data_IF_209077735752
#
_entry.id   IF_209077735752
#
_cell.length_a   1.000
_cell.length_b   1.000
_cell.length_c   1.000
_cell.angle_alpha   90.00
_cell.angle_beta   90.00
_cell.angle_gamma   90.00
#
_symmetry.space_group_name_H-M   'P 1'
#
loop_
_entity.id
_entity.type
_entity.pdbx_description
1 polymer ?
#
# COMPACT_ATOMS: atom_id res chain seq x y z
N UNK A 1 -13.30 -21.99 54.35
CA UNK A 1 -12.72 -20.73 55.11
C UNK A 1 -13.48 -20.27 56.07
N UNK A 2 -12.96 -20.19 56.65
CA UNK A 2 -13.32 -19.63 58.61
C UNK A 2 -13.58 -17.98 58.41
N UNK A 3 -14.24 -17.97 59.17
CA UNK A 3 -15.31 -16.60 59.28
C UNK A 3 -14.22 -15.24 59.17
N UNK A 4 -13.00 -15.52 59.86
CA UNK A 4 -12.16 -14.65 60.75
C UNK A 4 -11.07 -14.55 58.49
N UNK A 5 -11.19 -15.32 57.98
CA UNK A 5 -10.89 -15.29 56.42
C UNK A 5 -11.54 -14.27 55.40
N UNK A 6 -12.84 -14.71 55.95
CA UNK A 6 -13.92 -13.78 55.29
C UNK A 6 -14.23 -12.53 55.20
N UNK A 7 -13.64 -12.34 56.44
CA UNK A 7 -13.70 -10.41 57.47
C UNK A 7 -12.16 -9.49 56.95
N UNK A 8 -11.45 -10.75 56.51
CA UNK A 8 -10.31 -9.88 55.74
C UNK A 8 -10.10 -9.36 54.00
N UNK A 9 -11.15 -10.20 53.55
CA UNK A 9 -11.74 -10.20 52.34
C UNK A 9 -12.88 -8.93 52.16
N UNK A 10 -13.58 -8.90 52.94
CA UNK A 10 -14.91 -8.16 52.68
C UNK A 10 -14.75 -6.37 52.94
N UNK A 11 -13.11 -6.09 53.23
CA UNK A 11 -13.33 -4.59 53.07
C UNK A 11 -13.00 -4.39 51.09
N UNK A 12 -12.12 -5.60 50.52
CA UNK A 12 -11.83 -5.19 49.62
C UNK A 12 -13.43 -6.04 48.40
N UNK A 13 -13.90 -6.67 48.33
CA UNK A 13 -15.41 -6.99 48.37
C UNK A 13 -16.78 -5.94 48.57
N UNK A 14 -16.81 -5.03 49.48
CA UNK A 14 -17.14 -4.33 50.12
C UNK A 14 -17.04 -3.10 49.43
N UNK A 15 -16.09 -2.63 49.20
CA UNK A 15 -16.01 -1.05 48.68
C UNK A 15 -16.80 -1.29 46.93
N UNK A 16 -17.68 -1.50 46.72
CA UNK A 16 -17.98 -1.18 45.33
C UNK A 16 -18.42 -0.11 44.48
N UNK A 17 -17.63 1.11 44.86
CA UNK A 17 -17.88 2.30 45.03
C UNK A 17 -16.27 2.61 44.52
N UNK A 18 -15.21 1.89 44.73
CA UNK A 18 -13.71 1.64 44.03
C UNK A 18 -14.14 1.11 43.03
N UNK A 19 -14.27 0.04 42.78
CA UNK A 19 -14.40 -0.65 41.38
C UNK A 19 -15.59 -0.10 40.32
N UNK A 20 -17.03 0.21 41.03
CA UNK A 20 -17.90 0.96 40.05
C UNK A 20 -17.46 2.21 39.76
N UNK A 21 -16.77 2.99 40.22
CA UNK A 21 -16.19 4.24 39.89
C UNK A 21 -15.42 4.56 38.71
N UNK A 22 -14.60 3.95 38.52
CA UNK A 22 -13.82 3.84 37.76
C UNK A 22 -14.60 3.18 36.22
N UNK A 23 -14.95 1.93 36.38
CA UNK A 23 -15.92 1.23 35.23
C UNK A 23 -16.80 2.01 34.73
N UNK A 24 -17.37 3.46 35.51
CA UNK A 24 -18.53 4.25 35.14
C UNK A 24 -18.19 4.88 34.43
N UNK A 25 -17.03 5.87 34.50
CA UNK A 25 -15.87 6.96 33.91
C UNK A 25 -15.67 6.01 32.65
N UNK A 26 -15.06 5.33 32.23
CA UNK A 26 -14.71 3.90 31.25
C UNK A 26 -15.77 3.80 30.71
N UNK A 27 -17.06 3.53 31.11
CA UNK A 27 -18.03 3.55 30.59
C UNK A 27 -18.99 4.87 29.89
N UNK A 28 -18.77 5.88 30.68
CA UNK A 28 -19.30 7.56 29.98
C UNK A 28 -18.56 7.64 28.82
N UNK A 29 -17.09 7.73 28.85
CA UNK A 29 -15.99 7.85 27.78
C UNK A 29 -16.29 6.75 26.93
N UNK A 30 -16.34 5.78 26.93
CA UNK A 30 -17.06 5.07 25.84
C UNK A 30 -17.77 4.76 25.08
N UNK A 31 -19.21 5.89 25.82
CA UNK A 31 -20.62 5.78 25.22
C UNK A 31 -20.36 7.36 24.81
N UNK A 32 -19.81 8.10 25.19
CA UNK A 32 -19.05 9.67 24.47
C UNK A 32 -18.16 9.50 23.19
N UNK A 33 -17.30 8.87 23.23
CA UNK A 33 -16.81 8.70 22.42
C UNK A 33 -17.29 7.26 20.91
N UNK A 34 -18.83 6.93 21.48
CA UNK A 34 -19.62 6.44 20.58
C UNK A 34 -20.05 7.20 19.83
N UNK A 35 -20.94 7.93 20.88
CA UNK A 35 -21.89 9.33 19.59
C UNK A 35 -21.06 10.56 19.30
N UNK A 36 -19.73 10.43 19.81
CA UNK A 36 -18.99 11.17 18.48
C UNK A 36 -19.01 10.77 17.30
N UNK A 37 -18.58 9.09 17.41
CA UNK A 37 -18.28 8.77 16.48
C UNK A 37 -19.78 8.66 15.29
N UNK A 38 -20.92 8.16 15.98
CA UNK A 38 -21.67 8.48 14.76
C UNK A 38 -22.38 9.35 14.32
N UNK A 39 -22.06 10.62 15.42
CA UNK A 39 -22.03 11.89 14.81
C UNK A 39 -21.19 12.56 13.68
N UNK A 40 -20.00 11.92 13.57
CA UNK A 40 -19.04 12.28 12.91
C UNK A 40 -19.29 11.35 11.61
N UNK A 41 -19.88 9.92 11.57
CA UNK A 41 -20.47 9.17 10.24
C UNK A 41 -21.35 9.76 9.69
N UNK A 42 -22.84 10.23 10.32
CA UNK A 42 -23.96 10.91 10.09
C UNK A 42 -23.40 12.21 9.53
N UNK A 43 -22.21 12.97 9.62
CA UNK A 43 -21.86 14.47 9.00
C UNK A 43 -21.22 14.05 7.79
N UNK A 44 -20.31 13.11 8.17
CA UNK A 44 -19.61 12.14 6.65
C UNK A 44 -20.42 12.04 5.41
N UNK A 45 -21.85 11.10 6.21
CA UNK A 45 -22.60 10.37 4.91
C UNK A 45 -23.76 11.76 4.46
N UNK A 46 -24.01 12.65 5.05
CA UNK A 46 -24.83 13.82 4.56
C UNK A 46 -23.46 14.82 3.70
N UNK A 47 -22.55 14.94 4.05
CA UNK A 47 -21.39 15.57 3.23
C UNK A 47 -21.13 15.10 1.69
N UNK A 48 -21.10 13.32 1.34
CA UNK A 48 -20.66 12.68 0.70
C UNK A 48 -22.40 13.00 -0.18
N UNK A 49 -22.93 12.41 0.87
CA UNK A 49 -24.52 12.55 -0.19
C UNK A 49 -24.89 14.03 -0.91
N UNK A 50 -24.48 14.64 -0.29
CA UNK A 50 -24.56 16.39 -1.11
C UNK A 50 -23.48 16.42 -2.27
N UNK A 51 -22.71 15.86 -2.75
CA UNK A 51 -21.61 16.41 -3.59
C UNK A 51 -22.09 14.53 -4.73
N UNK A 52 -22.88 14.37 -4.27
CA UNK A 52 -23.21 12.89 -5.55
C UNK A 52 -22.40 12.17 -5.24
N UNK A 53 -21.35 11.86 -3.64
CA UNK A 53 -20.22 11.07 -3.65
C UNK A 53 -20.41 9.89 -3.11
N UNK A 54 -19.89 8.63 -2.92
CA UNK A 54 -20.07 7.39 -1.40
C UNK A 54 -18.96 6.97 -2.19
N UNK A 55 -18.63 6.31 -0.53
CA UNK A 55 -17.41 5.33 -0.06
C UNK A 55 -17.58 4.22 -0.81
N UNK A 56 -16.63 3.19 -0.83
CA UNK A 56 -16.52 1.80 -1.23
C UNK A 56 -17.06 0.71 -0.33
N UNK A 57 -17.12 1.41 0.98
CA UNK A 57 -18.17 0.35 2.17
C UNK A 57 -19.40 1.18 1.90
N UNK A 58 -20.20 2.78 1.55
CA UNK A 58 -21.48 2.69 1.40
C UNK A 58 -22.06 1.80 0.18
N UNK A 59 -20.88 1.71 -0.82
CA UNK A 59 -21.58 1.10 -2.04
C UNK A 59 -21.44 -0.42 -1.47
N UNK A 60 -21.01 -0.94 -1.21
CA UNK A 60 -21.00 -2.37 -0.11
C UNK A 60 -22.30 -2.38 -0.12
N UNK A 61 -22.40 -1.27 1.16
CA UNK A 61 -24.12 -1.72 2.15
C UNK A 61 -24.75 -1.55 1.08
N UNK A 62 -24.98 -0.96 0.31
CA UNK A 62 -26.06 -0.08 -0.75
C UNK A 62 -26.48 -1.62 -1.81
N UNK A 63 -25.56 -2.08 -2.18
CA UNK A 63 -25.97 -3.48 -2.64
C UNK A 63 -26.48 -4.53 -1.85
N UNK A 64 -25.20 -4.49 -0.60
CA UNK A 64 -25.90 -5.44 0.50
C UNK A 64 -27.48 -5.71 0.74
N UNK A 65 -27.93 -4.20 0.59
CA UNK A 65 -29.14 -3.84 1.02
C UNK A 65 -30.10 -4.40 -0.34
N UNK A 66 -29.95 -3.43 -1.52
CA UNK A 66 -30.76 -4.46 -2.41
C UNK A 66 -30.71 -5.31 -2.84
N UNK A 67 -29.91 -6.11 -2.37
CA UNK A 67 -29.36 -7.58 -3.05
C UNK A 67 -30.65 -8.59 -1.86
N UNK A 68 -31.36 -7.93 -0.73
CA UNK A 68 -32.32 -8.48 -0.08
C UNK A 68 -33.78 -8.48 -0.95
N UNK A 69 -33.81 -7.98 -1.91
CA UNK A 69 -35.17 -7.69 -2.65
C UNK A 69 -34.46 -8.91 -3.96
N UNK A 70 -35.54 -9.84 -3.45
CA UNK A 70 -34.87 -11.33 -4.64
C UNK A 70 -34.85 -11.18 -6.03
N UNK A 71 -35.87 -9.81 -6.88
CA UNK A 71 -35.71 -9.07 -8.16
C UNK A 71 -34.20 -8.56 -8.20
N UNK A 72 -33.80 -8.49 -7.65
CA UNK A 72 -32.83 -7.28 -7.85
C UNK A 72 -31.60 -8.51 -8.00
N UNK A 73 -31.32 -9.40 -6.74
CA UNK A 73 -30.69 -10.77 -6.61
C UNK A 73 -30.63 -11.28 -7.78
N UNK A 74 -32.07 -11.71 -8.91
CA UNK A 74 -32.46 -12.51 -9.75
C UNK A 74 -31.45 -11.87 -10.94
N UNK A 75 -31.75 -10.12 -10.95
CA UNK A 75 -31.33 -9.39 -12.52
C UNK A 75 -29.72 -10.11 -12.25
N UNK A 76 -29.47 -9.41 -10.91
CA UNK A 76 -27.51 -9.91 -10.69
C UNK A 76 -26.95 -10.74 -11.30
N UNK A 77 -27.99 -12.21 -11.02
CA UNK A 77 -27.44 -13.56 -10.97
C UNK A 77 -27.84 -13.95 -12.53
N UNK A 78 -28.90 -13.50 -13.31
CA UNK A 78 -28.65 -13.72 -14.81
C UNK A 78 -27.48 -12.28 -15.08
N UNK A 79 -27.31 -11.57 -14.99
CA UNK A 79 -26.53 -11.04 -15.66
C UNK A 79 -24.48 -11.45 -15.59
N UNK A 80 -24.66 -12.15 -14.22
CA UNK A 80 -23.63 -12.77 -13.67
C UNK A 80 -23.64 -14.68 -13.35
N UNK A 81 -24.41 -15.70 -13.91
CA UNK A 81 -24.27 -16.51 -14.17
C UNK A 81 -23.26 -17.49 -13.52
N UNK A 82 -22.39 -17.38 -13.67
CA UNK A 82 -20.95 -17.25 -13.82
C UNK A 82 -19.89 -16.35 -12.64
N UNK A 83 -19.49 -17.30 -11.10
CA UNK A 83 -18.94 -15.96 -10.66
C UNK A 83 -17.29 -16.96 -10.01
N UNK A 84 -16.27 -16.35 -10.07
CA UNK A 84 -15.01 -16.50 -9.23
C UNK A 84 -14.49 -15.83 -8.32
N UNK A 85 -14.29 -15.46 -7.22
CA UNK A 85 -14.27 -14.66 -5.93
C UNK A 85 -13.07 -15.45 -5.71
N UNK A 86 -11.65 -14.38 -6.09
CA UNK A 86 -10.44 -14.58 -5.53
C UNK A 86 -10.26 -14.28 -3.98
N UNK A 87 -9.20 -14.81 -3.32
CA UNK A 87 -8.96 -14.00 -2.44
C UNK A 87 -10.12 -14.46 -1.51
N UNK A 88 -11.04 -14.95 -1.43
CA UNK A 88 -11.99 -15.14 -0.66
C UNK A 88 -11.88 -15.37 1.05
N UNK A 89 -10.34 -15.29 1.70
CA UNK A 89 -10.50 -15.64 2.94
C UNK A 89 -10.47 -13.69 3.50
N UNK A 90 -10.52 -12.63 2.45
CA UNK A 90 -10.04 -11.14 3.16
C UNK A 90 -11.87 -10.63 2.67
N UNK A 91 -13.17 -11.62 2.60
CA UNK A 91 -14.04 -10.84 1.83
C UNK A 91 -14.93 -10.93 3.34
N UNK A 92 -15.50 -9.52 3.55
CA UNK A 92 -16.35 -9.67 4.68
C UNK A 92 -17.80 -10.16 4.49
N UNK A 93 -18.83 -10.12 5.85
CA UNK A 93 -19.62 -10.70 6.06
C UNK A 93 -21.15 -10.31 5.01
N UNK A 94 -20.83 -8.82 4.34
CA UNK A 94 -22.01 -8.46 3.74
C UNK A 94 -21.82 -8.77 1.93
N UNK A 95 -19.96 -8.78 1.50
CA UNK A 95 -19.78 -8.84 -0.14
C UNK A 95 -20.31 -10.41 0.07
N UNK A 96 -19.53 -11.74 1.25
CA UNK A 96 -20.38 -13.25 0.87
C UNK A 96 -22.33 -13.32 0.94
N UNK A 97 -22.90 -12.30 1.54
CA UNK A 97 -24.28 -12.29 1.32
C UNK A 97 -24.99 -11.96 0.60
N UNK A 98 -24.21 -11.08 -0.46
CA UNK A 98 -24.17 -10.73 -1.67
C UNK A 98 -24.19 -11.65 -2.65
N UNK A 99 -22.84 -12.38 -2.77
CA UNK A 99 -22.59 -13.40 -3.63
C UNK A 99 -23.71 -14.71 -3.36
N UNK A 100 -23.58 -15.19 -2.14
CA UNK A 100 -24.87 -16.29 -1.78
C UNK A 100 -25.93 -15.51 -2.34
N UNK A 101 -26.71 -14.64 -1.74
CA UNK A 101 -28.04 -14.75 -2.57
C UNK A 101 -28.00 -14.49 -4.09
N UNK A 102 -27.01 -13.96 -4.94
CA UNK A 102 -26.59 -14.06 -6.43
C UNK A 102 -27.04 -15.34 -6.62
N UNK A 103 -25.99 -15.94 -6.51
CA UNK A 103 -25.70 -17.42 -6.79
C UNK A 103 -27.45 -18.03 -6.33
N UNK A 104 -27.83 -17.81 -4.98
CA UNK A 104 -29.12 -18.81 -4.85
C UNK A 104 -30.55 -18.05 -5.70
N UNK A 105 -31.07 -16.68 -6.07
CA UNK A 105 -31.31 -16.48 -7.06
C UNK A 105 -30.99 -16.31 -8.72
N UNK A 106 -30.07 -17.13 -8.88
CA UNK A 106 -30.28 -17.43 -9.79
C UNK A 106 -30.55 -19.02 -10.93
N UNK A 107 -30.81 -19.33 -11.69
CA UNK A 107 -30.85 -20.85 -12.27
C UNK A 107 -29.76 -21.73 -12.06
N UNK A 108 -30.79 -22.56 -11.56
CA UNK A 108 -29.92 -23.68 -10.90
C UNK A 108 -29.55 -24.75 -11.71
N UNK A 109 -29.40 -24.85 -13.18
CA UNK A 109 -29.31 -25.46 -14.38
C UNK A 109 -27.95 -24.61 -14.89
N UNK A 110 -27.97 -23.27 -14.66
CA UNK A 110 -26.94 -22.19 -15.27
C UNK A 110 -26.06 -21.85 -14.43
N UNK A 111 -26.47 -21.66 -13.37
CA UNK A 111 -25.65 -21.14 -11.98
C UNK A 111 -24.35 -21.70 -11.65
N UNK A 112 -23.01 -20.90 -11.68
CA UNK A 112 -21.85 -21.40 -10.83
C UNK A 112 -21.25 -20.71 -9.79
N UNK A 113 -20.94 -20.96 -8.82
CA UNK A 113 -19.84 -20.02 -7.49
C UNK A 113 -19.07 -21.11 -7.63
N UNK A 114 -17.56 -20.21 -8.01
CA UNK A 114 -16.29 -21.09 -7.22
C UNK A 114 -15.68 -20.02 -6.39
N UNK A 115 -15.16 -20.09 -5.50
CA UNK A 115 -14.49 -19.11 -4.23
C UNK A 115 -13.15 -19.88 -4.03
N UNK A 116 -12.33 -19.23 -4.26
CA UNK A 116 -10.84 -19.17 -4.27
C UNK A 116 -10.79 -18.72 -3.29
N UNK A 117 -9.56 -19.43 -2.12
CA UNK A 117 -8.96 -18.92 -1.71
C UNK A 117 -8.20 -19.60 -0.21
N UNK A 118 -7.32 -19.19 0.83
CA UNK A 118 -6.61 -19.83 1.62
C UNK A 118 -6.76 -18.88 3.17
N UNK A 119 -7.23 -20.23 3.65
CA UNK A 119 -7.68 -19.08 5.40
C UNK A 119 -6.19 -18.68 6.12
N UNK A 120 -5.34 -19.24 6.01
CA UNK A 120 -3.79 -19.34 6.28
C UNK A 120 -3.44 -17.90 5.99
N UNK A 121 -4.20 -17.27 4.79
CA UNK A 121 -3.51 -15.83 4.31
C UNK A 121 -4.19 -14.91 4.86
N UNK A 122 -5.37 -14.64 6.02
CA UNK A 122 -6.33 -14.13 6.31
C UNK A 122 -5.72 -12.71 6.88
N UNK A 123 -5.08 -12.05 6.41
CA UNK A 123 -4.53 -10.67 6.62
C UNK A 123 -4.95 -9.56 7.21
N UNK A 124 -6.02 -9.59 6.28
CA UNK A 124 -6.98 -8.05 6.58
C UNK A 124 -8.43 -7.97 7.50
N UNK A 125 -7.87 -8.50 8.58
CA UNK A 125 -9.11 -8.38 9.38
C UNK A 125 -9.57 -7.26 10.03
N UNK A 126 -8.19 -6.18 10.21
CA UNK A 126 -8.56 -4.90 10.05
C UNK A 126 -9.52 -3.89 8.89
N UNK A 127 -9.76 -4.94 7.90
CA UNK A 127 -10.68 -3.98 6.88
C UNK A 127 -11.78 -4.90 6.39
N UNK A 128 -12.32 -5.61 7.54
CA UNK A 128 -13.50 -6.36 7.56
C UNK A 128 -12.75 -7.95 7.02
N UNK A 129 -12.59 -8.51 6.72
CA UNK A 129 -11.95 -9.79 6.67
C UNK A 129 -12.40 -10.86 7.73
N UNK A 130 -13.04 -11.74 7.27
CA UNK A 130 -13.51 -12.28 8.64
C UNK A 130 -13.69 -14.21 8.11
N UNK A 131 -12.64 -14.37 9.01
CA UNK A 131 -12.42 -15.87 9.09
C UNK A 131 -14.18 -16.81 9.55
N UNK A 132 -14.49 -16.15 10.18
CA UNK A 132 -15.85 -17.10 10.29
C UNK A 132 -16.98 -16.95 8.81
N UNK A 133 -16.57 -15.49 8.08
CA UNK A 133 -17.47 -15.44 6.59
C UNK A 133 -16.66 -16.73 6.01
N UNK A 134 -15.70 -16.63 5.85
CA UNK A 134 -14.42 -18.08 4.76
C UNK A 134 -15.85 -19.26 5.50
N UNK A 135 -15.42 -19.33 6.78
CA UNK A 135 -15.98 -21.12 7.52
C UNK A 135 -17.68 -21.14 6.78
N UNK A 136 -18.70 -20.50 7.23
CA UNK A 136 -20.01 -19.99 6.85
C UNK A 136 -20.17 -20.56 5.33
N UNK A 137 -19.37 -19.67 4.40
CA UNK A 137 -19.54 -20.03 2.65
C UNK A 137 -18.87 -21.43 2.79
N UNK A 138 -17.68 -21.82 3.14
CA UNK A 138 -17.35 -23.40 3.36
C UNK A 138 -18.78 -24.62 3.76
N UNK A 139 -19.01 -23.97 4.84
CA UNK A 139 -20.14 -24.95 5.15
C UNK A 139 -21.19 -24.95 4.07
N UNK A 140 -21.73 -23.56 3.38
CA UNK A 140 -22.76 -23.51 2.86
C UNK A 140 -22.59 -24.23 1.28
N UNK A 141 -21.57 -23.89 0.73
CA UNK A 141 -21.21 -24.65 -0.57
C UNK A 141 -21.10 -26.29 -0.35
N UNK A 142 -20.53 -26.69 0.53
CA UNK A 142 -20.44 -27.82 1.16
C UNK A 142 -22.03 -28.74 1.39
N UNK A 143 -23.01 -28.07 2.12
CA UNK A 143 -24.46 -28.10 2.03
C UNK A 143 -24.77 -28.10 0.91
N UNK A 144 -24.92 -27.43 -0.61
CA UNK A 144 -25.60 -26.88 -1.75
C UNK A 144 -24.76 -28.41 -2.59
N UNK A 145 -23.81 -29.11 -2.25
CA UNK A 145 -23.39 -29.90 -3.40
C UNK A 145 -23.75 -30.90 -3.76
N UNK A 146 -24.31 -32.01 -4.55
CA UNK A 146 -25.36 -32.75 -4.59
C UNK A 146 -24.25 -33.90 -4.97
N UNK A 147 -24.74 -35.17 -4.80
CA UNK A 147 -23.90 -36.41 -5.29
C UNK A 147 -22.80 -36.69 -6.16
N UNK A 148 -21.63 -36.59 -5.78
CA UNK A 148 -20.52 -36.86 -5.99
C UNK A 148 -19.65 -35.74 -7.33
N UNK A 149 -19.80 -34.63 -6.89
CA UNK A 149 -19.32 -33.42 -7.20
C UNK A 149 -18.46 -32.65 -5.78
N UNK A 150 -17.33 -32.75 -5.31
CA UNK A 150 -16.34 -32.14 -4.55
C UNK A 150 -16.62 -30.67 -4.18
N UNK A 151 -17.30 -30.62 -2.88
CA UNK A 151 -17.59 -29.17 -2.87
C UNK A 151 -16.46 -28.16 -2.52
N UNK A 152 -14.95 -28.66 -2.04
CA UNK A 152 -14.10 -28.80 -1.63
C UNK A 152 -13.04 -29.31 -2.87
N UNK A 153 -11.97 -28.12 -3.49
CA UNK A 153 -10.90 -28.88 -3.68
C UNK A 153 -9.55 -28.17 -3.39
N UNK A 154 -8.93 -29.10 -2.88
CA UNK A 154 -7.35 -28.37 -2.45
C UNK A 154 -6.53 -28.42 -3.24
N UNK A 155 -5.50 -27.42 -3.66
CA UNK A 155 -4.39 -27.01 -4.10
C UNK A 155 -3.23 -27.79 -3.14
N UNK A 156 -3.00 -28.55 -3.67
CA UNK A 156 -1.38 -29.60 -3.09
C UNK A 156 -0.09 -29.62 -3.88
N UNK A 157 -0.42 -28.71 -5.16
CA UNK A 157 0.82 -28.83 -6.16
C UNK A 157 1.13 -26.96 -6.17
N UNK A 158 2.28 -27.06 -5.66
CA UNK A 158 3.32 -25.33 -5.82
C UNK A 158 3.98 -24.94 -6.89
N UNK A 159 3.69 -24.42 -7.82
CA UNK A 159 4.16 -24.61 -9.22
C UNK A 159 5.33 -23.14 -9.01
N UNK A 160 5.65 -22.51 -7.70
CA UNK A 160 6.01 -21.39 -7.64
C UNK A 160 7.39 -21.06 -7.56
N UNK A 161 7.49 -22.42 -5.94
CA UNK A 161 8.44 -22.48 -5.06
C UNK A 161 9.51 -23.84 -5.21
N UNK A 162 10.53 -23.92 -5.72
CA UNK A 162 11.63 -25.09 -4.77
C UNK A 162 11.05 -25.88 -4.12
N UNK A 163 11.27 -27.04 -4.00
CA UNK A 163 11.56 -27.93 -3.16
C UNK A 163 11.82 -27.63 -1.55
N UNK A 164 13.28 -27.49 -1.82
CA UNK A 164 14.37 -26.72 -0.55
C UNK A 164 12.95 -25.78 -0.02
N UNK A 165 12.61 -24.59 -0.26
CA UNK A 165 11.67 -23.70 0.43
C UNK A 165 10.60 -24.03 0.71
N UNK A 166 9.76 -25.13 0.20
CA UNK A 166 8.28 -25.88 0.39
C UNK A 166 9.00 -27.03 1.86
N UNK A 167 9.78 -27.44 2.01
CA UNK A 167 10.49 -27.76 3.19
C UNK A 167 11.02 -27.07 4.25
N UNK A 168 11.32 -25.89 4.38
CA UNK A 168 11.91 -25.10 4.83
C UNK A 168 10.66 -24.15 5.63
N UNK A 169 10.03 -24.33 4.48
CA UNK A 169 8.18 -23.68 5.34
C UNK A 169 7.42 -24.75 6.07
N UNK A 170 7.81 -25.88 6.02
CA UNK A 170 6.90 -27.07 6.17
C UNK A 170 7.57 -26.94 7.57
N UNK A 171 8.76 -27.42 7.97
CA UNK A 171 9.93 -27.33 8.89
C UNK A 171 9.33 -26.15 10.26
N UNK A 172 9.18 -25.11 9.85
CA UNK A 172 9.01 -23.87 10.58
C UNK A 172 7.20 -23.93 11.24
N UNK A 173 6.49 -24.14 10.08
CA UNK A 173 4.96 -24.15 10.72
C UNK A 173 4.66 -25.67 11.10
N UNK A 174 5.36 -26.96 11.33
CA UNK A 174 4.93 -27.96 11.96
C UNK A 174 5.66 -28.34 13.15
N UNK A 175 6.63 -27.13 13.79
CA UNK A 175 7.20 -26.80 14.60
C UNK A 175 6.42 -26.58 15.94
N UNK A 176 5.18 -25.69 15.77
CA UNK A 176 4.06 -25.64 16.14
C UNK A 176 3.11 -26.77 16.24
N UNK A 177 2.27 -26.99 17.48
CA UNK A 177 1.10 -27.92 17.52
C UNK A 177 -0.14 -26.97 16.54
N UNK A 178 0.14 -25.52 17.05
CA UNK A 178 -0.60 -24.83 16.77
C UNK A 178 -0.25 -23.25 15.72
N UNK A 179 -0.02 -23.79 14.40
CA UNK A 179 0.60 -22.80 13.46
C UNK A 179 0.02 -21.39 13.56
N UNK A 180 -1.37 -21.24 13.29
CA UNK A 180 -1.88 -20.45 13.01
C UNK A 180 -2.92 -19.93 14.27
N UNK A 181 -2.19 -20.20 15.30
CA UNK A 181 -3.34 -19.57 16.75
C UNK A 181 -4.69 -20.08 16.71
N UNK A 182 -5.22 -20.87 15.61
CA UNK A 182 -6.67 -21.43 15.36
C UNK A 182 -6.89 -22.48 15.19
N UNK A 183 -7.07 -23.43 15.75
CA UNK A 183 -7.53 -24.72 15.68
C UNK A 183 -8.28 -25.25 14.29
N UNK A 184 -8.96 -24.27 14.06
CA UNK A 184 -9.79 -24.67 12.59
C UNK A 184 -9.42 -24.47 11.05
N UNK A 185 -8.06 -24.22 11.49
CA UNK A 185 -6.15 -23.69 10.20
C UNK A 185 -5.56 -24.47 11.22
N UNK A 186 -5.52 -26.08 9.70
CA UNK A 186 -4.51 -26.61 9.85
C UNK A 186 -2.92 -26.06 8.58
N UNK A 187 -2.13 -26.75 9.13
CA UNK A 187 -1.08 -26.76 8.46
C UNK A 187 -1.25 -28.16 7.05
N UNK A 188 -1.42 -27.75 5.64
CA UNK A 188 -1.30 -28.62 4.76
C UNK A 188 0.34 -28.66 3.81
N UNK A 189 0.99 -29.14 3.84
CA UNK A 189 2.33 -29.70 3.16
C UNK A 189 1.73 -29.48 1.90
N UNK A 190 2.35 -28.79 0.47
CA UNK A 190 2.18 -28.94 -0.55
C UNK A 190 3.43 -29.75 -1.31
N UNK A 191 3.43 -30.36 -2.76
CA UNK A 191 4.42 -30.52 -2.97
C UNK A 191 4.83 -29.94 -3.94
N UNK A 192 6.20 -29.51 -4.06
CA UNK A 192 6.69 -29.03 -5.76
C UNK A 192 6.27 -29.26 -7.44
N UNK A 193 5.78 -28.43 -8.18
CA UNK A 193 5.09 -29.19 -9.17
C UNK A 193 5.30 -28.47 -10.29
N UNK A 194 6.27 -27.28 -9.91
CA UNK A 194 6.75 -26.40 -10.82
C UNK A 194 8.26 -26.84 -11.60
N UNK A 195 8.51 -26.10 -12.64
CA UNK A 195 10.06 -26.73 -13.44
C UNK A 195 11.00 -26.26 -12.34
N UNK A 196 11.06 -25.44 -11.54
CA UNK A 196 11.84 -25.12 -10.11
C UNK A 196 12.47 -26.02 -9.92
N UNK A 197 13.83 -26.12 -9.61
CA UNK A 197 14.44 -27.36 -8.74
C UNK A 197 15.36 -26.84 -7.66
N UNK A 198 15.55 -27.51 -6.94
CA UNK A 198 16.99 -27.55 -6.18
C UNK A 198 17.96 -26.94 -6.53
N UNK A 199 18.78 -26.26 -6.34
CA UNK A 199 20.28 -25.98 -7.05
C UNK A 199 19.68 -25.06 -8.71
N UNK A 200 18.83 -24.77 -8.65
CA UNK A 200 18.87 -23.79 -9.92
C UNK A 200 19.28 -22.52 -9.47
N UNK A 201 19.41 -21.93 -8.23
CA UNK A 201 19.84 -21.00 -8.18
C UNK A 201 21.10 -21.63 -6.98
N UNK A 202 22.09 -20.94 -7.47
CA UNK A 202 23.36 -21.63 -6.64
C UNK A 202 24.06 -20.14 -5.81
N UNK A 203 24.77 -20.25 -5.28
CA UNK A 203 26.14 -19.46 -4.58
C UNK A 203 27.28 -19.62 -4.87
N UNK A 204 28.16 -19.22 -5.73
CA UNK A 204 29.22 -20.14 -6.21
C UNK A 204 28.82 -21.55 -6.66
N UNK A 205 29.37 -22.53 -6.04
CA UNK A 205 29.26 -23.93 -6.89
C UNK A 205 28.31 -24.52 -5.80
N UNK A 206 27.80 -23.74 -4.42
CA UNK A 206 27.05 -24.89 -3.87
C UNK A 206 25.32 -24.09 -4.11
N UNK A 207 24.67 -25.07 -4.09
CA UNK A 207 23.07 -24.54 -3.94
C UNK A 207 22.60 -23.74 -3.00
N UNK A 208 21.67 -22.75 -3.19
CA UNK A 208 21.50 -21.97 -2.53
C UNK A 208 20.08 -22.65 -1.24
N UNK A 209 20.32 -22.62 -0.21
CA UNK A 209 19.45 -23.35 1.09
C UNK A 209 17.93 -22.53 0.66
N UNK A 210 16.78 -23.20 1.12
CA UNK A 210 15.58 -22.75 0.67
C UNK A 210 15.18 -21.85 2.07
N UNK A 211 16.18 -21.75 3.00
CA UNK A 211 15.48 -20.35 4.11
C UNK A 211 17.12 -20.11 4.93
N UNK A 212 17.25 -19.17 4.55
CA UNK A 212 18.28 -18.57 5.38
C UNK A 212 18.02 -17.73 6.65
N UNK A 213 18.48 -17.92 8.27
CA UNK A 213 18.22 -17.17 8.81
C UNK A 213 18.84 -16.62 10.04
N UNK A 214 18.91 -14.96 9.63
CA UNK A 214 20.24 -14.44 10.16
C UNK A 214 19.55 -13.71 11.33
N UNK A 215 20.22 -14.04 12.63
CA UNK A 215 19.86 -14.23 14.39
C UNK A 215 21.28 -13.17 14.13
N UNK A 216 20.32 -12.01 15.13
CA UNK A 216 21.10 -10.64 15.74
C UNK A 216 21.35 -11.22 16.66
N UNK A 217 22.70 -10.94 17.74
CA UNK A 217 23.42 -11.16 18.93
C UNK A 217 22.67 -10.39 20.10
N UNK A 218 22.18 -10.86 21.46
CA UNK A 218 21.86 -10.03 22.27
C UNK A 218 22.23 -8.66 21.94
N UNK A 219 21.12 -7.62 22.75
CA UNK A 219 21.97 -5.90 23.02
C UNK A 219 22.62 -6.08 24.45
N UNK A 220 23.15 -4.73 24.62
CA UNK A 220 24.01 -4.20 25.68
C UNK A 220 22.91 -3.63 26.97
N UNK A 221 21.68 -3.37 25.97
CA UNK A 221 21.16 -3.14 27.12
C UNK A 221 19.70 -4.00 28.16
N UNK A 222 18.84 -3.71 29.01
CA UNK A 222 18.31 -4.32 30.15
C UNK A 222 17.63 -5.34 29.16
N UNK A 223 18.05 -6.94 30.01
CA UNK A 223 17.29 -7.88 29.04
C UNK A 223 18.28 -8.52 27.86
N UNK A 224 19.11 -7.76 27.46
CA UNK A 224 19.56 -7.95 25.83
C UNK A 224 19.24 -6.91 24.90
N UNK A 225 18.24 -6.02 24.96
CA UNK A 225 17.02 -5.11 24.48
C UNK A 225 18.16 -4.02 23.41
N UNK A 226 17.71 -4.05 22.18
CA UNK A 226 18.57 -2.85 21.47
C UNK A 226 17.84 -1.67 21.16
N UNK A 227 17.97 -0.63 20.97
CA UNK A 227 17.19 0.68 20.04
C UNK A 227 16.75 -0.21 19.39
N UNK A 228 15.48 0.02 18.70
CA UNK A 228 14.46 -0.20 17.48
C UNK A 228 15.57 0.18 16.29
N UNK A 229 15.92 1.30 16.58
CA UNK A 229 16.72 1.98 14.68
C UNK A 229 18.03 0.74 14.36
N UNK A 230 18.48 0.71 16.02
CA UNK A 230 19.76 -0.07 15.93
C UNK A 230 19.67 -1.75 15.18
N UNK A 231 18.98 -2.05 16.11
CA UNK A 231 18.24 -3.33 15.26
C UNK A 231 18.10 -3.53 14.03
N UNK A 232 16.92 -2.20 13.21
CA UNK A 232 16.89 -2.52 11.99
C UNK A 232 18.01 -1.91 11.24
N UNK A 233 18.99 -1.41 11.84
CA UNK A 233 19.98 -1.21 10.82
C UNK A 233 21.34 -1.97 10.82
N UNK A 234 21.40 -3.16 11.23
CA UNK A 234 22.08 -4.35 11.38
C UNK A 234 21.11 -5.51 10.41
N UNK A 235 20.01 -5.40 10.82
CA UNK A 235 18.92 -6.08 9.86
C UNK A 235 19.34 -5.65 8.39
N UNK A 236 20.02 -4.66 8.41
CA UNK A 236 19.38 -4.02 6.63
C UNK A 236 20.61 -4.22 6.67
N UNK A 237 21.89 -3.73 7.02
CA UNK A 237 23.14 -4.42 6.64
C UNK A 237 23.80 -5.91 6.33
N UNK A 238 23.28 -6.51 6.88
CA UNK A 238 23.23 -8.24 6.98
C UNK A 238 22.34 -8.31 5.77
N UNK A 239 21.35 -7.77 5.61
CA UNK A 239 20.33 -7.85 3.96
C UNK A 239 21.21 -7.61 2.78
N UNK A 240 22.04 -6.40 3.11
CA UNK A 240 22.13 -5.79 1.84
C UNK A 240 23.99 -6.29 1.72
N UNK A 241 24.55 -6.75 2.48
CA UNK A 241 25.42 -8.10 2.35
C UNK A 241 25.37 -9.56 1.75
N UNK A 242 24.05 -9.75 2.37
CA UNK A 242 23.72 -10.93 1.48
C UNK A 242 23.04 -10.56 0.00
N UNK A 243 22.50 -10.04 -0.69
CA UNK A 243 22.19 -9.34 -1.77
C UNK A 243 23.59 -9.41 -2.61
N UNK A 244 24.75 -8.13 -1.64
CA UNK A 244 25.73 -8.03 -2.79
C UNK A 244 26.05 -9.80 -3.02
N UNK A 245 26.61 -10.07 -1.84
CA UNK A 245 27.11 -11.66 -2.14
C UNK A 245 26.23 -12.33 -3.48
N UNK A 246 24.49 -12.61 -3.31
CA UNK A 246 24.06 -13.19 -4.27
C UNK A 246 23.96 -12.67 -6.02
N UNK A 247 24.19 -11.00 -6.10
CA UNK A 247 24.39 -10.51 -6.76
C UNK A 247 25.74 -10.84 -7.74
N UNK A 248 26.72 -11.11 -7.10
CA UNK A 248 28.43 -11.32 -7.66
C UNK A 248 28.50 -12.48 -7.56
N UNK A 249 27.91 -13.69 -6.97
CA UNK A 249 28.35 -14.89 -7.09
C UNK A 249 27.48 -15.89 -7.42
N UNK A 250 25.99 -15.29 -7.64
CA UNK A 250 24.66 -15.98 -7.60
C UNK A 250 24.65 -16.09 -9.03
N UNK A 251 24.09 -17.78 -9.14
CA UNK A 251 23.90 -17.81 -10.45
C UNK A 251 22.47 -18.77 -10.41
N UNK A 252 21.73 -18.06 -11.46
CA UNK A 252 20.51 -19.18 -12.33
C UNK A 252 21.07 -20.10 -13.31
N UNK A 253 20.19 -21.28 -12.82
CA UNK A 253 20.34 -22.33 -14.21
C UNK A 253 19.04 -21.91 -14.32
N UNK A 254 19.19 -22.30 -15.81
CA UNK A 254 17.88 -22.57 -16.58
C UNK A 254 17.80 -23.34 -18.06
N UNK A 255 17.22 -23.57 -18.64
CA UNK A 255 16.94 -24.16 -20.16
C UNK A 255 18.53 -23.51 -21.35
N UNK A 256 18.32 -22.11 -20.71
CA UNK A 256 20.28 -21.69 -21.24
C UNK A 256 21.21 -21.53 -20.82
N UNK A 257 21.51 -22.18 -19.86
CA UNK A 257 22.47 -22.73 -19.03
C UNK A 257 22.13 -21.57 -17.35
N UNK A 258 23.87 -21.08 -16.93
CA UNK A 258 23.96 -20.75 -15.57
C UNK A 258 23.82 -19.17 -16.29
N UNK A 259 23.13 -18.37 -15.91
CA UNK A 259 23.49 -16.60 -15.66
C UNK A 259 23.47 -16.00 -14.40
N UNK A 260 23.85 -14.79 -14.59
CA UNK A 260 24.24 -14.07 -13.46
C UNK A 260 22.82 -13.65 -13.10
N UNK A 261 22.73 -13.11 -11.56
CA UNK A 261 21.35 -13.24 -10.89
C UNK A 261 21.25 -11.61 -11.29
N UNK A 262 20.37 -11.29 -11.58
CA UNK A 262 19.70 -9.64 -11.23
C UNK A 262 19.30 -9.23 -10.18
N UNK A 263 19.15 -7.71 -10.07
CA UNK A 263 18.37 -6.75 -9.33
C UNK A 263 16.72 -7.37 -8.93
N UNK A 264 16.32 -7.07 -10.00
CA UNK A 264 15.09 -7.27 -10.61
C UNK A 264 14.49 -9.06 -10.09
N UNK A 265 14.98 -9.98 -9.49
CA UNK A 265 14.95 -11.31 -9.37
C UNK A 265 14.83 -11.14 -7.82
N UNK A 266 14.69 -10.40 -7.21
CA UNK A 266 15.21 -9.99 -5.43
C UNK A 266 14.25 -9.07 -4.86
N UNK A 267 13.48 -9.89 -4.26
CA UNK A 267 12.77 -9.00 -3.69
C UNK A 267 13.08 -8.87 -1.67
N UNK A 268 12.43 -7.84 -1.56
CA UNK A 268 12.59 -7.25 -0.24
C UNK A 268 11.14 -6.66 0.55
N UNK A 269 10.86 -7.59 1.21
CA UNK A 269 9.90 -7.16 2.57
C UNK A 269 10.37 -6.74 3.54
N UNK A 270 9.67 -5.63 3.94
CA UNK A 270 9.45 -4.91 5.19
C UNK A 270 8.23 -4.44 6.26
N UNK A 271 8.25 -4.30 7.27
CA UNK A 271 7.07 -3.77 8.13
C UNK A 271 6.47 -2.75 7.53
N UNK A 272 7.48 -1.84 7.17
CA UNK A 272 6.74 -0.50 7.11
C UNK A 272 7.39 0.48 6.10
N UNK A 273 6.59 1.27 5.57
CA UNK A 273 7.56 2.27 4.72
C UNK A 273 8.86 2.83 5.06
N UNK A 274 8.76 3.40 6.18
CA UNK A 274 10.26 3.70 6.70
C UNK A 274 11.39 2.54 6.56
N UNK A 275 11.06 1.39 7.21
CA UNK A 275 11.95 0.63 6.95
C UNK A 275 12.34 0.40 4.99
N UNK A 276 11.32 0.34 4.78
CA UNK A 276 11.33 -0.12 3.00
C UNK A 276 12.27 1.24 2.44
N UNK A 277 12.29 2.55 2.66
CA UNK A 277 13.39 3.72 2.32
C UNK A 277 14.86 3.52 2.70
N UNK A 278 14.94 3.21 4.23
CA UNK A 278 16.07 2.87 4.82
C UNK A 278 16.95 1.76 4.14
N UNK A 279 16.24 0.56 3.56
CA UNK A 279 16.69 -0.54 3.13
C UNK A 279 17.24 0.00 1.29
N UNK A 280 16.19 0.62 0.72
CA UNK A 280 16.41 1.26 -0.11
C UNK A 280 17.43 2.27 -0.29
N UNK A 281 17.80 3.26 0.38
CA UNK A 281 19.49 3.62 1.13
C UNK A 281 20.50 2.86 1.01
N UNK A 282 20.36 1.88 1.67
CA UNK A 282 21.14 0.66 2.08
C UNK A 282 22.05 0.01 0.67
N UNK A 283 21.03 0.23 0.23
CA UNK A 283 20.97 -0.48 -1.32
C UNK A 283 21.93 0.39 -2.51
N UNK A 284 21.07 1.73 -2.30
CA UNK A 284 21.28 2.39 -2.96
C UNK A 284 23.39 2.38 -2.98
N UNK A 285 23.44 2.88 -1.50
CA UNK A 285 24.94 3.24 -1.02
C UNK A 285 26.08 2.16 -2.04
N UNK A 286 25.57 0.53 -1.63
CA UNK A 286 26.03 -0.37 -1.94
C UNK A 286 25.86 -0.28 -3.66
N UNK A 287 25.47 0.49 -4.49
CA UNK A 287 25.68 0.66 -5.65
C UNK A 287 24.14 -0.44 -6.59
N UNK A 288 23.42 -0.78 -5.87
CA UNK A 288 22.53 -1.82 -6.59
C UNK A 288 21.14 -0.94 -6.34
N UNK A 289 20.86 -1.03 -7.72
CA UNK A 289 19.44 -0.18 -8.38
C UNK A 289 18.17 -0.81 -7.33
N UNK A 290 17.15 -0.32 -7.08
CA UNK A 290 15.99 -1.02 -6.21
C UNK A 290 15.29 0.06 -6.51
N UNK A 291 13.43 -0.36 -6.75
CA UNK A 291 12.63 0.01 -6.66
C UNK A 291 11.67 0.20 -5.38
N UNK A 292 11.12 1.08 -5.16
CA UNK A 292 10.31 0.79 -3.86
C UNK A 292 8.63 0.36 -4.31
N UNK A 293 8.40 -0.10 -4.13
CA UNK A 293 6.74 0.04 -4.43
C UNK A 293 6.12 0.26 -3.22
N UNK A 294 5.88 1.26 -3.13
CA UNK A 294 5.02 2.78 -2.14
C UNK A 294 3.85 2.76 -2.69
N UNK A 295 2.65 2.52 -1.66
CA UNK A 295 1.72 3.11 -1.70
C UNK A 295 1.35 4.55 -1.47
N UNK A 296 2.71 5.20 -0.93
CA UNK A 296 2.65 6.96 -0.92
C UNK A 296 2.21 7.31 -2.42
N UNK A 297 1.51 8.43 -2.08
CA UNK A 297 0.81 9.18 -3.22
C UNK A 297 1.83 9.87 -3.99
N UNK A 298 1.93 10.13 -5.17
CA UNK A 298 3.20 10.98 -5.88
C UNK A 298 2.51 12.64 -5.85
N UNK A 299 1.55 12.39 -5.49
CA UNK A 299 1.46 13.82 -4.54
C UNK A 299 2.48 14.44 -3.37
N UNK A 300 3.34 13.34 -2.80
CA UNK A 300 3.72 13.68 -1.60
C UNK A 300 5.57 13.63 -2.12
N UNK A 301 5.84 13.67 -3.67
CA UNK A 301 6.95 13.29 -3.94
C UNK A 301 7.82 14.45 -4.04
N UNK A 302 9.16 14.90 -4.39
CA UNK A 302 9.64 16.23 -4.41
C UNK A 302 9.52 16.57 -6.01
N UNK A 303 9.55 15.78 -6.88
CA UNK A 303 8.26 16.02 -8.18
C UNK A 303 7.15 17.32 -8.33
N UNK A 304 6.12 16.84 -7.22
CA UNK A 304 4.95 17.48 -6.82
C UNK A 304 5.18 18.99 -6.20
N UNK A 305 6.64 19.14 -5.56
CA UNK A 305 6.70 20.49 -4.47
C UNK A 305 7.36 21.26 -5.79
N UNK A 306 8.08 20.56 -6.61
CA UNK A 306 8.84 21.32 -7.60
C UNK A 306 7.82 22.04 -8.90
N UNK A 307 6.50 20.82 -9.54
CA UNK A 307 5.83 21.11 -10.47
C UNK A 307 4.87 22.21 -9.65
N UNK A 308 4.59 22.27 -8.07
CA UNK A 308 2.98 23.30 -7.63
C UNK A 308 3.75 24.66 -7.47
N UNK A 309 5.54 24.82 -6.82
CA UNK A 309 5.74 26.13 -7.26
C UNK A 309 5.96 26.72 -8.84
N UNK A 310 6.35 26.11 -9.86
CA UNK A 310 5.73 26.60 -10.99
C UNK A 310 4.98 26.81 -11.89
N UNK A 311 3.76 25.69 -10.82
CA UNK A 311 2.17 26.25 -11.42
C UNK A 311 1.41 27.39 -10.34
N UNK A 312 2.09 27.56 -8.91
CA UNK A 312 1.99 28.82 -8.30
C UNK A 312 2.66 30.14 -9.05
N UNK A 313 3.78 29.78 -10.11
CA UNK A 313 4.41 31.04 -10.43
C UNK A 313 3.88 31.26 -12.35
N UNK A 314 3.12 30.52 -12.90
CA UNK A 314 2.18 30.10 -14.22
C UNK A 314 1.18 30.88 -13.60
N UNK A 315 0.35 30.50 -12.58
CA UNK A 315 -1.06 31.17 -12.22
C UNK A 315 -0.85 32.65 -11.92
N UNK A 316 0.38 33.10 -11.51
CA UNK A 316 0.51 34.58 -11.29
C UNK A 316 1.62 35.16 -11.46
N UNK A 317 2.16 35.36 -12.89
CA UNK A 317 3.72 35.27 -13.59
C UNK A 317 3.90 36.73 -12.60
N UNK A 318 3.29 37.76 -12.55
CA UNK A 318 3.61 38.69 -11.79
C UNK A 318 4.23 39.11 -10.54
N UNK A 319 3.64 37.85 -9.65
CA UNK A 319 4.58 38.03 -8.49
C UNK A 319 6.28 37.24 -8.49
N UNK A 320 6.73 37.62 -8.20
CA UNK A 320 8.51 38.49 -8.19
C UNK A 320 8.92 36.72 -7.09
N UNK A 321 8.07 36.62 -6.18
CA UNK A 321 8.53 36.03 -5.04
C UNK A 321 8.26 34.38 -5.87
N UNK A 322 6.90 34.34 -6.39
CA UNK A 322 6.67 33.32 -7.13
C UNK A 322 7.50 32.83 -7.87
N UNK A 323 7.61 33.68 -8.77
CA UNK A 323 8.69 33.30 -9.69
C UNK A 323 9.88 32.76 -9.36
N UNK A 324 10.64 33.55 -8.51
CA UNK A 324 12.00 33.02 -7.77
C UNK A 324 12.00 31.73 -7.29
N UNK A 325 10.68 31.55 -6.58
CA UNK A 325 10.36 29.86 -6.00
C UNK A 325 10.66 29.01 -6.85
N UNK A 326 9.63 29.27 -8.35
CA UNK A 326 9.69 28.52 -9.63
C UNK A 326 11.63 28.30 -9.87
N UNK A 327 12.16 28.75 -9.79
CA UNK A 327 13.39 28.92 -10.49
C UNK A 327 14.10 28.47 -9.65
N UNK A 328 14.44 28.36 -8.23
CA UNK A 328 14.60 27.79 -6.64
C UNK A 328 14.88 26.26 -7.26
N UNK A 329 13.63 25.58 -7.97
CA UNK A 329 13.05 24.01 -7.89
C UNK A 329 14.28 23.31 -8.16
N UNK A 330 14.30 22.32 -8.32
CA UNK A 330 15.33 21.32 -8.82
C UNK A 330 14.86 21.14 -10.69
N UNK A 331 13.52 21.36 -11.21
CA UNK A 331 12.63 21.41 -12.26
C UNK A 331 13.60 22.64 -12.96
N UNK A 332 13.66 23.81 -12.44
CA UNK A 332 14.20 24.99 -13.19
C UNK A 332 15.74 25.09 -13.28
N UNK A 333 15.96 24.77 -12.16
CA UNK A 333 17.64 24.48 -11.60
C UNK A 333 18.37 25.38 -11.32
N UNK A 334 17.89 26.52 -11.21
CA UNK A 334 18.88 27.86 -10.58
C UNK A 334 19.07 27.73 -9.19
N UNK A 335 20.71 27.68 -9.06
CA UNK A 335 21.17 28.23 -7.91
C UNK A 335 21.08 29.62 -6.91
N UNK A 336 21.09 29.81 -5.76
CA UNK A 336 21.53 30.73 -5.00
C UNK A 336 21.66 32.05 -5.28
N UNK A 337 23.02 31.97 -5.80
CA UNK A 337 23.93 33.14 -6.51
C UNK A 337 23.21 33.68 -7.92
N UNK A 338 22.83 32.72 -9.17
CA UNK A 338 22.30 32.97 -10.65
C UNK A 338 20.37 33.52 -10.20
N UNK A 339 20.44 33.41 -8.97
CA UNK A 339 18.64 34.05 -8.51
C UNK A 339 18.63 35.64 -7.33
N UNK A 340 19.76 35.43 -7.29
CA UNK A 340 20.20 36.54 -6.14
C UNK A 340 20.91 37.78 -7.39
N UNK A 341 21.20 37.53 -8.08
CA UNK A 341 21.73 38.74 -9.65
C UNK A 341 20.69 38.84 -10.52
N UNK A 342 19.11 38.29 -10.24
CA UNK A 342 18.11 38.93 -10.77
C UNK A 342 18.21 40.17 -10.48
N UNK A 343 18.03 40.37 -9.04
CA UNK A 343 18.08 41.77 -7.69
C UNK A 343 19.08 42.79 -8.00
N UNK A 344 20.64 42.72 -8.45
CA UNK A 344 21.52 43.29 -8.20
C UNK A 344 21.76 43.74 -9.65
N UNK A 345 21.68 43.19 -10.88
CA UNK A 345 22.52 43.52 -12.26
C UNK A 345 21.57 43.85 -13.31
N UNK A 346 20.90 44.91 -12.97
CA UNK A 346 19.68 45.55 -14.26
C UNK A 346 19.81 44.73 -15.85
N UNK A 347 21.36 44.72 -16.47
CA UNK A 347 21.29 44.32 -17.69
C UNK A 347 21.34 42.89 -17.73
N UNK A 348 21.94 41.92 -16.70
CA UNK A 348 22.53 40.18 -17.00
C UNK A 348 20.51 40.39 -16.47
N UNK A 349 20.27 40.41 -15.59
CA UNK A 349 19.04 40.20 -14.94
C UNK A 349 17.70 40.65 -15.87
N UNK A 350 17.88 41.38 -17.02
CA UNK A 350 16.83 42.09 -17.23
C UNK A 350 16.63 40.80 -18.79
N UNK A 351 17.42 40.46 -19.45
CA UNK A 351 18.60 38.97 -20.47
C UNK A 351 17.45 37.83 -20.01
N UNK A 352 18.04 36.92 -18.84
CA UNK A 352 17.97 36.53 -18.49
C UNK A 352 16.67 36.02 -18.03
N UNK A 353 16.41 37.00 -16.77
CA UNK A 353 15.17 36.74 -16.08
C UNK A 353 14.32 37.13 -17.20
N UNK A 354 14.19 38.26 -18.34
CA UNK A 354 12.82 38.03 -18.98
C UNK A 354 12.72 36.99 -20.18
N UNK A 355 13.41 36.17 -20.37
CA UNK A 355 13.57 34.79 -21.18
C UNK A 355 12.90 33.95 -20.21
N UNK A 356 13.20 33.62 -19.19
CA UNK A 356 12.56 32.84 -18.37
C UNK A 356 10.96 32.95 -18.55
N UNK A 357 10.89 34.57 -18.11
CA UNK A 357 9.49 34.75 -17.54
C UNK A 357 8.45 34.78 -19.28
N UNK A 358 9.16 35.39 -20.44
CA UNK A 358 8.34 34.90 -21.55
C UNK A 358 7.96 33.33 -21.83
N UNK A 359 8.84 32.34 -21.54
CA UNK A 359 8.51 30.92 -21.43
C UNK A 359 7.95 31.03 -20.64
N UNK A 360 7.52 31.13 -19.66
CA UNK A 360 6.31 31.07 -18.42
C UNK A 360 5.14 31.45 -18.76
N UNK A 361 5.15 32.79 -19.86
CA UNK A 361 3.76 33.53 -20.31
C UNK A 361 3.74 32.48 -21.69
N UNK A 362 4.64 31.68 -22.29
CA UNK A 362 4.17 31.15 -23.17
C UNK A 362 3.68 29.59 -22.87
N UNK A 363 4.00 28.73 -21.77
CA UNK A 363 3.48 28.03 -20.87
C UNK A 363 2.50 28.15 -20.71
N UNK A 364 2.11 29.11 -20.22
CA UNK A 364 0.56 29.53 -19.31
C UNK A 364 -0.45 29.81 -20.94
N UNK A 365 -0.08 30.39 -21.71
CA UNK A 365 -0.65 30.14 -23.07
C UNK A 365 -1.29 28.97 -23.46
N UNK A 366 -0.22 28.09 -23.73
CA UNK A 366 -0.15 26.63 -23.76
C UNK A 366 -0.89 25.58 -23.25
N UNK A 367 -1.02 26.23 -21.97
CA UNK A 367 -2.12 25.18 -20.92
C UNK A 367 -3.38 25.81 -21.18
N UNK A 368 -3.88 26.97 -21.13
CA UNK A 368 -5.04 27.40 -21.71
C UNK A 368 -5.44 26.85 -23.18
N UNK A 369 -4.59 26.58 -23.92
CA UNK A 369 -5.24 26.59 -25.27
C UNK A 369 -4.89 25.02 -25.31
N UNK A 370 -3.78 23.69 -24.83
CA UNK A 370 -4.02 22.74 -24.98
C UNK A 370 -3.89 22.07 -24.09
N UNK A 371 -4.05 22.47 -22.66
CA UNK A 371 -4.38 21.40 -21.84
C UNK A 371 -2.28 21.74 -20.47
N UNK A 372 -2.60 21.05 -19.68
CA UNK A 372 -1.35 20.69 -18.92
C UNK A 372 -0.28 20.33 -19.29
N UNK A 373 -0.42 18.64 -19.69
CA UNK A 373 1.21 18.31 -20.51
C UNK A 373 1.55 18.85 -21.01
N UNK A 374 0.93 19.34 -22.36
CA UNK A 374 1.79 19.99 -23.43
C UNK A 374 2.48 21.45 -22.67
N UNK A 375 2.02 21.84 -21.96
CA UNK A 375 2.61 23.22 -21.55
C UNK A 375 3.98 22.87 -20.33
N UNK A 376 3.70 21.66 -19.63
CA UNK A 376 4.75 21.24 -18.83
C UNK A 376 5.85 20.93 -19.03
N UNK A 377 5.24 19.56 -20.49
CA UNK A 377 6.59 18.36 -20.87
C UNK A 377 7.95 19.28 -21.45
N UNK A 378 7.99 20.74 -21.51
CA UNK A 378 9.00 21.47 -22.00
C UNK A 378 10.27 21.56 -21.49
N UNK A 379 10.06 22.16 -19.65
CA UNK A 379 10.61 22.14 -18.30
C UNK A 379 10.95 20.67 -17.75
N UNK A 380 10.08 20.11 -17.96
CA UNK A 380 10.22 18.47 -17.84
C UNK A 380 11.59 17.42 -18.77
N UNK A 381 11.11 18.29 -19.64
CA UNK A 381 12.32 17.47 -20.56
C UNK A 381 13.99 18.04 -20.86
N UNK A 382 13.43 19.52 -20.42
CA UNK A 382 14.92 20.31 -19.77
C UNK A 382 15.59 19.83 -18.90
N UNK A 383 14.55 19.25 -17.46
CA UNK A 383 15.36 19.24 -16.73
C UNK A 383 15.69 17.64 -16.80
N UNK A 384 15.82 16.79 -17.40
CA UNK A 384 15.29 15.19 -17.66
C UNK A 384 17.14 14.88 -17.94
N UNK A 385 17.83 15.67 -18.52
CA UNK A 385 19.15 15.50 -18.50
C UNK A 385 20.22 15.34 -17.15
N UNK A 386 19.86 16.40 -16.40
CA UNK A 386 20.34 17.08 -14.85
C UNK A 386 19.46 15.79 -14.33
N UNK A 387 18.35 15.43 -14.22
CA UNK A 387 18.03 14.39 -13.39
C UNK A 387 18.43 12.98 -13.21
N UNK A 388 18.31 12.50 -14.76
CA UNK A 388 19.25 11.39 -15.08
C UNK A 388 20.42 11.11 -14.84
N UNK A 389 21.41 12.28 -14.35
CA UNK A 389 22.44 12.20 -13.90
C UNK A 389 22.42 11.42 -12.00
N UNK A 390 21.31 11.56 -11.49
CA UNK A 390 21.47 11.64 -10.22
C UNK A 390 20.81 10.14 -10.10
N UNK A 391 21.50 9.90 -8.88
CA UNK A 391 20.91 8.13 -8.32
C UNK A 391 19.26 8.22 -8.36
N UNK A 392 18.38 9.26 -7.83
CA UNK A 392 16.80 9.15 -8.06
C UNK A 392 16.22 9.55 -8.99
N UNK A 393 17.20 10.22 -9.99
CA UNK A 393 16.43 11.30 -11.35
C UNK A 393 15.22 10.39 -12.17
N UNK A 394 15.58 9.13 -12.58
CA UNK A 394 14.45 8.01 -13.05
C UNK A 394 13.04 8.55 -12.42
N UNK A 395 13.36 8.00 -11.07
CA UNK A 395 11.98 8.17 -10.45
C UNK A 395 11.60 9.42 -10.30
N UNK A 396 12.28 10.79 -10.18
CA UNK A 396 12.22 12.28 -10.08
C UNK A 396 11.11 12.56 -11.96
N UNK A 397 11.70 12.18 -12.47
CA UNK A 397 11.06 12.15 -14.16
C UNK A 397 10.04 11.15 -14.38
N UNK A 398 10.01 10.19 -13.85
CA UNK A 398 8.63 9.48 -13.98
C UNK A 398 7.50 10.19 -13.38
N UNK A 399 7.97 10.61 -11.70
CA UNK A 399 6.73 11.10 -10.87
C UNK A 399 6.24 12.06 -11.30
N UNK A 400 7.45 12.98 -12.35
CA UNK A 400 6.57 14.55 -12.79
C UNK A 400 5.87 14.56 -13.82
N UNK A 401 6.27 13.07 -15.03
CA UNK A 401 5.32 12.79 -16.11
C UNK A 401 4.15 12.46 -15.77
N UNK A 402 4.38 11.39 -14.57
CA UNK A 402 2.63 11.34 -14.31
C UNK A 402 1.62 12.48 -13.53
N UNK A 403 2.27 12.93 -12.73
CA UNK A 403 1.76 14.40 -11.81
C UNK A 403 1.35 15.09 -13.44
N UNK A 404 1.71 15.29 -14.36
CA UNK A 404 1.39 16.20 -15.50
C UNK A 404 0.48 15.53 -16.63
N UNK A 405 0.59 14.27 -16.39
CA UNK A 405 -1.05 13.19 -16.66
C UNK A 405 -1.79 13.50 -16.10
N UNK A 406 -1.74 13.10 -15.06
CA UNK A 406 -2.88 13.15 -13.78
C UNK A 406 -3.33 14.64 -13.65
N UNK A 407 -2.86 15.84 -14.00
CA UNK A 407 -3.40 17.41 -14.32
C UNK A 407 -3.83 17.21 -15.89
N UNK A 408 -3.65 17.40 -16.49
CA UNK A 408 -4.02 16.28 -17.93
C UNK A 408 -5.44 15.92 -17.80
N UNK A 409 -5.30 14.98 -17.34
CA UNK A 409 -6.74 14.42 -16.91
C UNK A 409 -7.83 14.95 -16.48
N UNK A 410 -7.44 15.39 -15.54
CA UNK A 410 -8.67 16.44 -14.64
C UNK A 410 -9.38 17.83 -15.51
N UNK A 411 -8.03 17.88 -16.34
CA UNK A 411 -8.32 19.09 -17.18
C UNK A 411 -9.78 18.77 -17.96
N UNK A 412 -10.21 17.73 -17.42
CA UNK A 412 -11.55 17.90 -18.37
C UNK A 412 -13.08 18.68 -17.71
N UNK A 413 -12.75 18.68 -15.97
CA UNK A 413 -13.08 18.40 -14.94
C UNK A 413 -13.09 20.29 -14.66
N UNK A 414 -12.28 20.34 -14.54
CA UNK A 414 -11.72 21.40 -13.80
C UNK A 414 -10.99 22.51 -14.93
N UNK A 415 -11.74 23.47 -14.99
CA UNK A 415 -11.38 24.85 -16.37
C UNK A 415 -10.38 25.56 -15.54
N UNK A 416 -9.21 25.71 -16.56
CA UNK A 416 -7.93 26.80 -16.35
C UNK A 416 -7.40 26.89 -14.79
N UNK A 417 -6.09 27.59 -15.37
CA UNK A 417 -4.85 27.13 -14.33
C UNK A 417 -5.16 27.14 -12.69
N UNK A 418 -6.04 28.13 -12.51
CA UNK A 418 -6.28 28.59 -11.00
C UNK A 418 -6.80 27.39 -10.83
N UNK A 419 -7.68 27.10 -11.07
CA UNK A 419 -8.34 25.70 -10.40
C UNK A 419 -7.94 24.38 -10.00
N UNK A 420 -7.26 24.37 -11.01
CA UNK A 420 -5.91 22.66 -11.13
C UNK A 420 -5.10 22.99 -10.17
N UNK A 421 -4.48 24.62 -10.07
CA UNK A 421 -3.39 24.68 -8.80
C UNK A 421 -4.20 24.37 -7.77
N UNK A 422 -5.53 25.00 -7.56
CA UNK A 422 -6.15 24.20 -6.13
C UNK A 422 -6.48 23.36 -5.73
N UNK A 423 -6.91 22.16 -6.87
CA UNK A 423 -7.29 21.00 -6.97
C UNK A 423 -6.05 20.46 -6.71
N UNK A 424 -4.40 20.41 -7.51
CA UNK A 424 -3.47 19.91 -7.31
C UNK A 424 -2.63 20.29 -5.58
N UNK A 425 -3.32 21.39 -5.29
CA UNK A 425 -3.16 21.59 -3.56
C UNK A 425 -3.31 20.84 -2.29
N UNK A 426 -4.88 20.58 -2.62
CA UNK A 426 -5.03 20.11 -2.02
C UNK A 426 -5.10 18.54 -2.17
N UNK A 427 -4.65 17.82 -2.93
CA UNK A 427 -4.48 16.56 -3.59
C UNK A 427 -2.86 16.67 -2.84
N UNK A 428 -1.90 17.18 -3.48
CA UNK A 428 -0.53 17.47 -1.77
C UNK A 428 -1.22 17.28 -0.40
N UNK A 429 -1.80 18.16 0.26
CA UNK A 429 -2.50 18.57 0.85
C UNK A 429 -3.21 16.93 1.65
N UNK A 430 -3.59 16.38 0.99
CA UNK A 430 -4.12 14.94 1.60
C UNK A 430 -3.23 13.97 1.74
N UNK A 431 -2.32 13.69 0.57
CA UNK A 431 -1.18 12.93 0.39
C UNK A 431 -0.27 13.47 1.54
N UNK A 432 0.14 14.61 2.61
CA UNK A 432 0.79 14.98 3.26
C UNK A 432 0.48 13.77 4.45
N UNK A 433 -1.17 14.51 4.59
CA UNK A 433 -1.88 14.03 6.23
C UNK A 433 -1.82 12.15 6.13
N UNK A 434 -2.19 11.53 5.13
CA UNK A 434 -2.44 10.51 4.81
C UNK A 434 -0.67 9.57 5.15
N UNK A 435 0.44 10.47 4.83
CA UNK A 435 2.17 10.15 5.44
C UNK A 435 2.38 10.23 6.54
N UNK A 436 1.48 11.86 7.08
CA UNK A 436 1.61 11.81 8.32
C UNK A 436 0.63 10.73 9.44
N UNK A 437 -0.33 10.28 9.11
CA UNK A 437 -1.29 8.97 9.71
C UNK A 437 -0.58 7.78 9.42
N UNK A 438 0.41 7.67 8.83
CA UNK A 438 0.94 5.74 8.39
C UNK A 438 2.26 6.16 9.47
N UNK A 439 2.86 7.43 9.81
CA UNK A 439 3.67 7.40 10.77
C UNK A 439 3.55 7.37 12.24
N UNK A 440 2.09 7.20 12.64
CA UNK A 440 1.74 6.86 13.57
C UNK A 440 1.34 5.38 14.10
#
# INVERSE_FOLDING_TARGET
QTPEALAEDLPALCDPLRVVHPLREETAAAAALHALRDAAIARFDTAMAGRGECSQDQLIERVWQASAAPEFAAALAARWPLMLVDEFQDTDPRQWDIFRRMYEAGDPDARWLCLIGDPKQAIYRFRGGDLATYRRASEHVMAGVGNGTPGIVELDANFRSTPAVLRAIETVFTASPLPFVEDSIAFHPVRAAGGVQDGDLRVGDTPAPGMTLHWLPPGEGRGGMRAKYDEFAMMRDAAVRAIVDMLSDGRWLDAGGARALRPSEIAVLTNTNDQALMMQAGLTRAGIASALLSTASVFASDAADDLHALLASLAEPADGGRFRAALATRLLGWDAARIVALDEDAGLAQGLGQTQLEGFMVAAERWRGRGPLPALLPFIAEAAPRWLAETSGARRLTDALHLAELLQAESSSRHGLAEQLQWFATQRSAAADEARQLRL
#
